data_IF_566845189702
#
_entry.id   IF_566845189702
#
_cell.length_a   1.000
_cell.length_b   1.000
_cell.length_c   1.000
_cell.angle_alpha   90.00
_cell.angle_beta   90.00
_cell.angle_gamma   90.00
#
_symmetry.space_group_name_H-M   'P 1'
#
loop_
_entity.id
_entity.type
_entity.pdbx_description
1 polymer ?
#
# COMPACT_ATOMS: atom_id res chain seq x y z
N UNK A 1 2.78 -5.93 -3.00
CA UNK A 1 2.80 -5.84 -1.61
C UNK A 1 1.37 -6.69 -0.76
N UNK A 2 0.30 -6.46 -1.68
CA UNK A 2 -1.10 -7.94 -1.18
C UNK A 2 -0.61 -8.94 -0.47
N UNK A 3 -0.30 -9.86 -1.75
CA UNK A 3 0.76 -11.18 -1.58
C UNK A 3 1.32 -11.28 -0.34
N UNK A 4 2.14 -10.67 0.11
CA UNK A 4 3.47 -10.50 1.21
C UNK A 4 2.31 -10.13 2.24
N UNK A 5 1.45 -9.72 2.33
CA UNK A 5 1.00 -8.98 3.62
C UNK A 5 -0.24 -10.58 3.79
N UNK A 6 -0.77 -10.70 2.94
CA UNK A 6 -1.63 -12.11 2.87
C UNK A 6 -0.90 -13.24 3.75
N UNK A 7 0.23 -12.98 3.53
CA UNK A 7 1.22 -14.48 3.78
C UNK A 7 1.47 -14.31 5.34
N UNK A 8 2.04 -13.23 5.70
CA UNK A 8 2.48 -12.69 6.80
C UNK A 8 1.18 -12.72 7.95
N UNK A 9 -0.27 -12.55 7.52
CA UNK A 9 -1.51 -12.58 8.52
C UNK A 9 -1.73 -14.22 8.65
N UNK A 10 -1.61 -15.10 7.47
CA UNK A 10 -1.76 -16.07 7.55
C UNK A 10 -1.07 -17.19 8.51
N UNK A 11 -0.22 -16.58 8.24
CA UNK A 11 1.33 -16.68 9.71
C UNK A 11 1.15 -16.39 10.94
N UNK A 12 0.46 -15.64 10.94
CA UNK A 12 0.47 -14.51 12.37
C UNK A 12 -1.24 -15.45 13.01
N UNK A 13 -2.05 -15.41 12.40
CA UNK A 13 -3.43 -16.22 12.57
C UNK A 13 -3.34 -17.48 12.98
N UNK A 14 -2.44 -18.22 12.23
CA UNK A 14 -2.14 -19.55 12.66
C UNK A 14 -0.98 -20.01 13.70
N UNK A 15 -0.95 -19.13 14.56
CA UNK A 15 0.00 -19.10 15.75
C UNK A 15 -0.72 -18.61 16.62
N UNK A 16 -1.75 -17.83 16.17
CA UNK A 16 -2.74 -17.20 17.37
C UNK A 16 -3.87 -18.18 18.10
N UNK A 17 -4.22 -19.67 17.72
CA UNK A 17 -5.38 -20.34 17.45
C UNK A 17 -5.12 -21.05 19.07
N UNK A 18 -3.63 -21.14 19.75
CA UNK A 18 -3.74 -21.21 20.68
C UNK A 18 -4.15 -20.90 22.21
N UNK A 19 -4.13 -19.16 22.09
CA UNK A 19 -5.24 -18.60 22.73
C UNK A 19 -6.42 -18.18 22.96
N UNK A 20 -7.35 -19.29 21.71
CA UNK A 20 -8.69 -19.15 21.65
C UNK A 20 -9.83 -19.41 22.56
N UNK A 21 -9.27 -20.29 23.72
CA UNK A 21 -9.66 -20.95 25.10
C UNK A 21 -10.59 -20.13 25.44
N UNK A 22 -10.22 -18.80 25.63
CA UNK A 22 -11.00 -18.05 26.48
C UNK A 22 -12.03 -16.65 26.06
N UNK A 23 -11.87 -16.62 24.88
CA UNK A 23 -12.05 -15.47 23.94
C UNK A 23 -13.06 -15.76 22.44
N UNK A 24 -13.28 -17.08 22.24
CA UNK A 24 -14.55 -17.13 21.56
C UNK A 24 -14.30 -16.51 20.17
N UNK A 25 -15.27 -16.26 19.87
CA UNK A 25 -16.04 -15.35 19.21
C UNK A 25 -15.45 -13.71 18.53
N UNK A 26 -14.89 -13.24 20.30
CA UNK A 26 -14.33 -12.03 20.30
C UNK A 26 -12.96 -11.78 19.47
N UNK A 27 -12.38 -13.27 19.14
CA UNK A 27 -10.90 -13.17 18.72
C UNK A 27 -11.44 -13.39 17.40
N UNK A 28 -12.24 -14.16 16.63
CA UNK A 28 -12.64 -13.76 15.27
C UNK A 28 -12.86 -12.07 15.04
N UNK A 29 -14.13 -11.60 15.76
CA UNK A 29 -13.99 -10.26 15.04
C UNK A 29 -12.53 -9.40 15.17
N UNK A 30 -11.85 -9.67 16.12
CA UNK A 30 -10.27 -8.74 16.48
C UNK A 30 -9.76 -9.39 15.32
N UNK A 31 -9.40 -9.98 14.81
CA UNK A 31 -8.49 -10.57 13.75
C UNK A 31 -9.07 -10.29 12.16
N UNK A 32 -10.63 -9.80 12.25
CA UNK A 32 -11.20 -9.51 10.85
C UNK A 32 -10.62 -8.44 10.80
N UNK A 33 -10.70 -7.65 11.94
CA UNK A 33 -10.62 -5.73 12.90
C UNK A 33 -9.51 -5.19 11.71
N UNK A 34 -8.57 -6.36 12.44
CA UNK A 34 -6.90 -6.25 11.78
C UNK A 34 -6.96 -6.45 10.64
N UNK A 35 -7.38 -7.34 10.01
CA UNK A 35 -7.39 -7.77 8.40
C UNK A 35 -7.47 -6.21 7.56
N UNK A 36 -8.87 -5.91 8.08
CA UNK A 36 -9.50 -4.93 7.15
C UNK A 36 -8.12 -3.51 7.47
N UNK A 37 -7.65 -3.27 8.97
CA UNK A 37 -6.60 -2.35 9.16
C UNK A 37 -5.46 -2.74 8.31
N UNK A 38 -5.22 -3.61 8.52
CA UNK A 38 -3.96 -3.98 7.02
C UNK A 38 -4.43 -3.89 5.78
N UNK A 39 -5.47 -4.01 5.46
CA UNK A 39 -5.64 -4.21 4.06
C UNK A 39 -5.92 -2.39 3.33
N UNK A 40 -6.07 -1.76 4.36
CA UNK A 40 -6.39 0.02 4.51
C UNK A 40 -5.03 0.42 4.28
N UNK A 41 -3.92 -0.08 4.99
CA UNK A 41 -2.41 -0.02 5.07
C UNK A 41 -1.76 -0.28 3.79
N UNK A 42 -2.41 -1.16 3.16
CA UNK A 42 -1.74 -1.82 1.88
C UNK A 42 -1.90 -0.76 0.72
N UNK A 43 -3.60 -0.37 0.81
CA UNK A 43 -4.26 0.51 -0.24
C UNK A 43 -2.82 2.03 -0.10
N UNK A 44 -2.86 2.50 1.29
CA UNK A 44 -2.56 3.60 0.91
C UNK A 44 -0.99 3.58 0.95
N UNK A 45 -0.24 2.31 1.21
CA UNK A 45 1.52 2.85 0.64
C UNK A 45 1.43 2.46 -0.37
N UNK A 46 0.52 1.87 -1.51
CA UNK A 46 0.39 1.75 -2.38
C UNK A 46 0.22 2.90 -3.46
N UNK A 47 -1.09 3.38 -3.39
CA UNK A 47 -0.83 4.97 -3.69
C UNK A 47 -0.09 5.52 -3.96
N UNK A 48 1.25 5.60 -2.28
CA UNK A 48 2.32 6.68 -1.84
C UNK A 48 2.89 6.15 -3.16
N UNK A 49 3.43 4.92 -3.08
CA UNK A 49 4.63 4.29 -3.87
C UNK A 49 3.96 4.72 -5.11
N UNK A 50 2.98 4.21 -5.59
CA UNK A 50 2.31 4.59 -6.89
C UNK A 50 3.33 6.29 -7.90
N UNK A 51 3.05 7.19 -6.53
CA UNK A 51 2.94 8.01 -7.04
C UNK A 51 4.52 8.65 -6.68
N UNK A 52 5.58 8.32 -5.95
CA UNK A 52 6.52 8.59 -5.88
C UNK A 52 7.60 7.81 -7.21
N UNK A 53 6.81 7.02 -7.30
CA UNK A 53 7.49 5.90 -8.79
C UNK A 53 7.36 6.74 -10.05
N UNK A 54 5.91 7.87 -10.33
CA UNK A 54 5.85 8.34 -11.32
C UNK A 54 6.39 9.61 -11.37
N UNK A 55 6.48 10.36 -9.86
CA UNK A 55 8.09 11.67 -9.70
C UNK A 55 9.26 11.06 -9.72
N UNK A 56 9.55 9.97 -10.07
CA UNK A 56 10.88 9.91 -10.61
C UNK A 56 11.25 9.34 -11.82
N UNK A 57 10.03 8.65 -12.64
CA UNK A 57 10.23 8.71 -13.91
C UNK A 57 9.56 9.79 -15.12
N UNK A 58 10.58 10.08 -16.67
CA UNK A 58 10.17 11.09 -17.45
C UNK A 58 9.03 10.98 -18.11
N UNK A 59 8.79 9.33 -18.23
CA UNK A 59 7.22 9.35 -19.31
C UNK A 59 6.52 9.25 -18.35
N UNK A 60 5.32 10.00 -18.93
CA UNK A 60 4.16 9.67 -17.92
C UNK A 60 3.52 8.07 -17.91
N UNK A 61 3.53 8.00 -16.95
CA UNK A 61 2.32 6.46 -16.64
C UNK A 61 0.67 6.51 -16.31
N UNK A 62 0.77 7.83 -15.81
CA UNK A 62 -0.75 8.40 -15.64
C UNK A 62 -1.40 7.31 -16.71
N UNK A 63 -3.10 7.46 -16.42
CA UNK A 63 -3.94 7.00 -17.13
C UNK A 63 -4.57 8.72 -18.00
N UNK A 64 -4.53 8.48 -19.69
CA UNK A 64 -4.85 9.22 -20.39
C UNK A 64 -3.97 8.84 -21.38
N UNK A 65 -4.37 10.29 -22.03
CA UNK A 65 -3.19 10.68 -23.57
C UNK A 65 -1.78 11.32 -22.63
N UNK A 66 -0.77 11.14 -23.12
CA UNK A 66 0.74 11.20 -22.85
C UNK A 66 1.03 12.29 -22.95
N UNK A 67 0.93 13.32 -21.39
CA UNK A 67 1.20 14.94 -21.28
C UNK A 67 2.35 14.96 -20.84
N UNK A 68 3.33 16.09 -21.74
CA UNK A 68 4.48 16.43 -21.20
C UNK A 68 4.40 16.74 -19.37
N UNK A 69 5.72 16.98 -19.03
CA UNK A 69 5.91 17.10 -17.24
C UNK A 69 5.41 18.92 -17.37
N UNK A 70 4.70 18.98 -15.95
CA UNK A 70 4.13 20.12 -15.80
C UNK A 70 2.54 20.83 -16.13
N UNK A 71 2.14 19.73 -17.33
CA UNK A 71 0.33 19.40 -17.95
C UNK A 71 0.03 18.35 -17.59
N UNK A 72 0.21 17.49 -15.96
CA UNK A 72 -0.24 16.47 -16.30
C UNK A 72 -1.18 16.39 -14.85
N UNK A 73 -1.86 17.54 -14.43
CA UNK A 73 -2.50 18.20 -13.52
C UNK A 73 -2.35 17.34 -12.08
N UNK A 74 -0.81 16.71 -12.05
CA UNK A 74 -0.71 15.86 -10.94
C UNK A 74 0.69 16.66 -9.79
N UNK A 75 0.83 17.04 -9.17
CA UNK A 75 1.66 17.78 -8.77
C UNK A 75 3.07 16.64 -8.64
N UNK A 76 2.85 15.46 -8.06
CA UNK A 76 4.11 14.84 -7.61
C UNK A 76 4.08 14.06 -9.25
N UNK A 77 3.78 13.94 -10.41
CA UNK A 77 3.93 13.83 -11.95
C UNK A 77 4.42 14.83 -12.60
N UNK A 78 4.39 15.76 -12.41
CA UNK A 78 4.59 17.05 -12.72
C UNK A 78 6.05 18.00 -12.59
N UNK A 79 6.56 17.44 -11.38
CA UNK A 79 7.88 17.98 -11.05
C UNK A 79 8.79 16.54 -10.23
N UNK A 80 10.23 16.64 -11.07
CA UNK A 80 10.85 15.28 -10.45
C UNK A 80 11.41 15.40 -9.35
N UNK A 81 11.71 14.76 -8.77
CA UNK A 81 12.22 15.05 -7.02
C UNK A 81 13.68 15.12 -7.75
N UNK A 82 14.10 16.47 -6.23
CA UNK A 82 15.46 16.90 -6.60
C UNK A 82 16.76 15.16 -6.74
N UNK A 83 17.73 14.79 -7.72
CA UNK A 83 18.07 14.27 -8.01
C UNK A 83 19.09 14.51 -6.78
N UNK A 84 19.53 13.78 -6.29
CA UNK A 84 20.86 13.87 -5.06
C UNK A 84 21.97 13.62 -6.05
N UNK A 85 22.28 14.81 -6.61
CA UNK A 85 23.56 14.82 -7.73
C UNK A 85 24.96 14.46 -6.66
N UNK A 86 25.68 13.52 -7.10
CA UNK A 86 27.15 13.78 -7.14
C UNK A 86 27.52 13.39 -8.19
#
# INVERSE_FOLDING_TARGET
MWIVASAGFAFYVSNFGSYNESFGTLAGVIVLLMWFWISAFIILLGAELNAELEAQTRVDTTQGHDEPMGERDAEKADKLGEAVGT
#
